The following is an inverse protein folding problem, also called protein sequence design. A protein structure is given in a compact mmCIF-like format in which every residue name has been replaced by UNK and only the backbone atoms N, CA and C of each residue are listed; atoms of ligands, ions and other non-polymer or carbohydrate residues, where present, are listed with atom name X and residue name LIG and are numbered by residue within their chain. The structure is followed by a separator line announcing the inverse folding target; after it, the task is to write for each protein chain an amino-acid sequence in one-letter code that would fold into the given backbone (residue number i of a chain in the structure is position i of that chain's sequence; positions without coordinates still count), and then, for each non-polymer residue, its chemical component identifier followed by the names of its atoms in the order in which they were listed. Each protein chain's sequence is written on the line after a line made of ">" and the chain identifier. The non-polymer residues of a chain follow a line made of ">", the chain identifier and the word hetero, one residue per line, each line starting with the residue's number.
data_IF_953231803729
#
_entry.id   IF_953231803729
#
_cell.length_a   1.000
_cell.length_b   1.000
_cell.length_c   1.000
_cell.angle_alpha   90.00
_cell.angle_beta   90.00
_cell.angle_gamma   90.00
#
_symmetry.space_group_name_H-M   'P 1'
#
loop_
_entity.id
_entity.type
_entity.pdbx_description
1 polymer ?
#
# COMPACT_ATOMS: atom_id res chain seq x y z
N UNK A 1 -18.60 -16.65 -27.06
CA UNK A 1 -19.01 -15.35 -26.07
C UNK A 1 -17.40 -15.38 -25.22
N UNK A 2 -16.65 -14.39 -25.78
CA UNK A 2 -15.49 -14.29 -25.17
C UNK A 2 -15.53 -13.79 -23.51
N UNK A 3 -15.08 -14.23 -22.59
CA UNK A 3 -14.80 -14.34 -21.22
C UNK A 3 -14.44 -13.40 -21.26
N UNK A 4 -14.71 -11.90 -20.66
CA UNK A 4 -13.71 -10.39 -20.54
C UNK A 4 -12.98 -11.16 -19.42
N UNK A 5 -11.85 -10.94 -19.24
CA UNK A 5 -11.26 -11.57 -18.02
C UNK A 5 -10.47 -9.70 -18.01
N UNK A 6 -11.46 -9.27 -16.86
CA UNK A 6 -11.18 -8.02 -15.70
C UNK A 6 -10.02 -7.85 -15.43
N UNK A 7 -9.25 -7.17 -15.73
CA UNK A 7 -8.24 -7.38 -15.29
C UNK A 7 -8.03 -6.48 -13.69
N UNK A 8 -7.32 -6.99 -13.03
CA UNK A 8 -7.69 -6.85 -11.71
C UNK A 8 -7.30 -4.98 -11.37
N UNK A 9 -8.17 -4.42 -11.24
CA UNK A 9 -7.69 -3.14 -11.02
C UNK A 9 -7.15 -2.73 -9.38
N UNK A 10 -5.83 -2.24 -9.89
CA UNK A 10 -5.58 -2.00 -8.39
C UNK A 10 -5.71 -0.70 -8.11
N UNK A 11 -5.53 -0.51 -6.65
CA UNK A 11 -6.15 0.99 -6.30
C UNK A 11 -4.69 1.11 -5.71
N UNK A 12 -4.65 2.63 -5.40
CA UNK A 12 -3.49 3.23 -4.77
C UNK A 12 -3.29 3.13 -2.90
N UNK A 13 -2.93 2.65 -2.05
CA UNK A 13 -3.09 3.27 -0.49
C UNK A 13 -2.27 3.50 -0.10
N UNK A 14 -2.26 4.60 0.88
CA UNK A 14 -1.78 5.19 1.67
C UNK A 14 -1.64 4.30 3.25
N UNK A 15 -0.75 3.70 3.10
CA UNK A 15 -0.39 2.71 4.30
C UNK A 15 0.76 3.53 5.75
N UNK A 16 0.19 3.83 7.06
CA UNK A 16 1.46 4.61 7.94
C UNK A 16 1.72 2.89 8.60
N UNK A 17 3.00 2.65 8.80
CA UNK A 17 3.31 1.42 9.19
C UNK A 17 4.41 2.12 10.32
N UNK A 18 5.44 0.92 11.03
CA UNK A 18 6.10 1.44 11.86
C UNK A 18 7.29 2.50 11.81
N UNK A 19 7.73 2.42 10.64
CA UNK A 19 8.89 2.93 10.28
C UNK A 19 9.02 4.10 9.56
N UNK A 20 7.89 4.23 8.58
CA UNK A 20 7.30 4.99 7.42
C UNK A 20 6.29 4.96 7.28
N UNK A 21 5.42 6.34 6.20
CA UNK A 21 4.06 6.32 5.05
C UNK A 21 4.88 5.84 4.12
N UNK A 22 3.91 4.92 3.85
CA UNK A 22 3.99 4.31 2.45
C UNK A 22 3.17 4.39 1.31
N UNK A 23 3.22 4.52 0.04
CA UNK A 23 1.78 4.66 -0.96
C UNK A 23 2.59 3.08 -1.96
N UNK A 24 1.65 2.20 -1.99
CA UNK A 24 1.48 1.21 -2.53
C UNK A 24 0.34 0.60 -3.80
N UNK A 25 0.57 0.57 -4.49
CA UNK A 25 -0.77 -0.50 -5.00
C UNK A 25 -1.06 -1.71 -4.73
N UNK A 26 -2.10 -2.12 -4.65
CA UNK A 26 -2.46 -3.18 -4.11
C UNK A 26 -4.05 -3.59 -4.49
N UNK A 27 -4.44 -4.90 -4.24
CA UNK A 27 -6.03 -4.95 -4.67
C UNK A 27 -6.79 -4.85 -3.92
N UNK A 28 -6.77 -5.10 -2.68
CA UNK A 28 -7.17 -4.16 -1.10
C UNK A 28 -6.43 -4.11 -0.07
N UNK A 29 -7.30 -3.19 0.98
CA UNK A 29 -6.48 -2.51 2.03
C UNK A 29 -5.80 -3.97 2.59
N UNK A 30 -6.11 -5.27 2.76
CA UNK A 30 -5.20 -6.13 3.43
C UNK A 30 -3.71 -6.67 2.83
N UNK A 31 -4.00 -6.79 1.38
CA UNK A 31 -2.78 -6.83 0.89
C UNK A 31 -1.79 -5.38 1.00
N UNK A 32 -2.53 -4.46 0.62
CA UNK A 32 -1.93 -3.08 0.77
C UNK A 32 -0.78 -3.08 2.18
N UNK A 33 -1.98 -3.63 3.19
CA UNK A 33 -0.99 -3.90 4.62
C UNK A 33 -0.33 -4.65 4.71
N UNK A 34 -0.32 -6.14 3.75
CA UNK A 34 0.57 -6.75 3.84
C UNK A 34 2.05 -6.75 3.43
N UNK A 35 1.92 -6.03 2.21
CA UNK A 35 2.98 -5.93 1.36
C UNK A 35 3.87 -4.47 2.07
N UNK A 36 3.58 -3.76 2.77
CA UNK A 36 4.16 -2.78 3.65
C UNK A 36 5.20 -3.62 4.55
N UNK A 37 4.12 -4.49 5.71
CA UNK A 37 4.64 -5.23 6.76
C UNK A 37 5.92 -6.19 6.27
N UNK A 38 5.42 -6.90 5.36
CA UNK A 38 7.22 -7.87 4.49
C UNK A 38 8.04 -6.82 4.59
N UNK A 39 7.84 -5.88 3.89
CA UNK A 39 9.17 -4.32 3.73
C UNK A 39 9.54 -4.21 5.05
N UNK A 40 8.84 -3.60 5.86
CA UNK A 40 9.47 -3.41 7.52
C UNK A 40 9.73 -4.98 8.04
N UNK A 41 9.08 -5.90 8.08
CA UNK A 41 10.06 -6.93 8.86
C UNK A 41 11.53 -7.54 8.28
N UNK A 42 11.60 -7.38 6.58
CA UNK A 42 13.15 -7.37 6.06
C UNK A 42 13.90 -6.18 6.88
N UNK A 43 13.86 -5.10 6.49
CA UNK A 43 14.31 -3.65 7.01
C UNK A 43 14.91 -4.02 8.69
N UNK A 44 13.73 -4.33 9.05
CA UNK A 44 14.33 -4.61 10.85
C UNK A 44 14.47 -5.74 11.41
N UNK A 45 14.61 -7.17 10.20
CA UNK A 45 15.14 -8.30 11.20
C UNK A 45 13.69 -9.05 11.68
N UNK A 46 13.22 -8.78 11.39
CA UNK A 46 12.37 -9.29 12.26
C UNK A 46 11.30 -8.85 13.37
N UNK A 47 11.94 -7.67 13.41
CA UNK A 47 11.88 -6.65 15.04
C UNK A 47 10.46 -5.85 15.11
N UNK A 48 9.72 -5.95 13.98
CA UNK A 48 8.58 -5.29 13.98
C UNK A 48 6.91 -6.19 14.39
N UNK A 49 5.58 -5.53 14.44
CA UNK A 49 5.16 -6.27 14.97
C UNK A 49 3.31 -6.09 13.74
N UNK A 50 2.61 -6.97 13.55
CA UNK A 50 1.99 -6.48 12.62
C UNK A 50 0.94 -5.73 12.92
N UNK A 51 0.82 -5.58 14.30
CA UNK A 51 -0.69 -4.68 14.81
C UNK A 51 0.24 -2.84 15.28
N UNK A 52 -1.06 -2.38 14.55
CA UNK A 52 -0.61 -1.11 14.00
C UNK A 52 -0.44 -0.26 13.14
N UNK A 53 -0.88 -1.18 11.59
CA UNK A 53 -0.51 -0.62 10.43
C UNK A 53 -2.27 0.15 9.98
N UNK A 54 -2.02 1.04 9.29
CA UNK A 54 -3.49 1.48 9.01
C UNK A 54 -3.02 2.01 7.89
N UNK A 55 -3.94 1.25 6.86
CA UNK A 55 -4.44 1.96 5.65
C UNK A 55 -5.59 2.71 4.78
N UNK A 56 -5.56 3.37 4.34
CA UNK A 56 -6.47 4.02 3.66
C UNK A 56 -6.22 4.65 1.95
N UNK A 57 -7.28 3.64 1.17
CA UNK A 57 -7.50 4.16 -0.30
C UNK A 57 -7.41 5.79 -0.59
N UNK A 58 -6.85 5.89 -1.54
CA UNK A 58 -5.74 7.20 -1.96
C UNK A 58 -7.25 7.53 -3.28
N UNK A 59 -7.93 8.45 -2.98
CA UNK A 59 -9.21 8.90 -3.95
C UNK A 59 -7.43 9.53 -5.31
N UNK A 60 -7.46 8.86 -6.27
CA UNK A 60 -6.85 9.68 -7.08
C UNK A 60 -7.27 10.14 -8.46
N UNK A 61 -8.89 10.59 -8.20
CA UNK A 61 -9.32 11.04 -9.17
C UNK A 61 -9.56 12.92 -8.65
N UNK A 62 -9.43 12.79 -7.05
CA UNK A 62 -9.29 14.45 -6.33
C UNK A 62 -8.03 14.91 -6.29
N UNK A 63 -7.28 13.82 -5.34
CA UNK A 63 -5.72 14.30 -5.50
C UNK A 63 -4.65 13.77 -6.48
N UNK A 64 -4.65 14.82 -6.61
CA UNK A 64 -3.05 14.80 -7.66
C UNK A 64 -1.90 14.25 -7.11
N UNK A 65 -1.69 12.88 -7.43
CA UNK A 65 -0.68 12.57 -6.59
C UNK A 65 1.12 13.49 -6.75
N UNK A 66 1.24 14.05 -6.04
CA UNK A 66 2.25 15.10 -5.88
C UNK A 66 3.31 13.71 -5.17
N UNK A 67 3.73 12.93 -6.28
CA UNK A 67 5.71 12.85 -5.07
C UNK A 67 6.50 13.94 -5.06
N UNK A 68 5.65 14.11 -3.71
CA UNK A 68 7.09 15.40 -3.05
C UNK A 68 8.61 14.42 -3.38
N UNK A 69 9.29 14.89 -3.99
CA UNK A 69 10.48 14.75 -4.38
C UNK A 69 11.37 14.65 -2.85
N UNK A 70 12.05 13.03 -3.03
CA UNK A 70 12.29 12.90 -1.89
C UNK A 70 13.60 13.36 -2.29
N UNK A 71 14.19 14.14 -1.13
CA UNK A 71 15.43 15.15 -1.07
C UNK A 71 16.65 13.87 -0.75
#
# INVERSE_FOLDING_TARGET
>A
MSKQTSLFQLKLYRVEGHLSKYLVNACDIEDAISIVYMSELEETYGNVDYFGYHAKQVDTSKEGIVLDEID
#
